data_IF_179482782493
#
_entry.id   IF_179482782493
#
_cell.length_a   1.000
_cell.length_b   1.000
_cell.length_c   1.000
_cell.angle_alpha   90.00
_cell.angle_beta   90.00
_cell.angle_gamma   90.00
#
_symmetry.space_group_name_H-M   'P 1'
#
loop_
_entity.id
_entity.type
_entity.pdbx_description
1 polymer ?
#
# COMPACT_ATOMS: atom_id res chain seq x y z
N UNK A 1 -0.72 -2.18 79.02
CA UNK A 1 -1.44 -2.39 77.48
C UNK A 1 -0.68 -2.25 76.41
N UNK A 2 0.34 -2.77 76.10
CA UNK A 2 1.59 -2.24 74.78
C UNK A 2 0.37 -2.73 73.61
N UNK A 3 0.16 -1.49 72.94
CA UNK A 3 -0.30 -1.27 71.30
C UNK A 3 0.46 -0.78 70.43
N UNK A 4 0.33 -2.47 69.83
CA UNK A 4 1.57 -2.88 68.62
C UNK A 4 1.38 -1.66 67.41
N UNK A 5 2.23 -0.82 66.86
CA UNK A 5 2.47 -0.46 65.91
C UNK A 5 2.39 -1.71 64.85
N UNK A 6 1.44 -2.04 63.64
CA UNK A 6 1.88 -2.54 62.48
C UNK A 6 1.10 -1.62 61.47
N UNK A 7 2.21 -0.47 60.78
CA UNK A 7 1.81 -0.44 59.54
C UNK A 7 2.35 -1.17 58.71
N UNK A 8 1.61 -2.04 58.36
CA UNK A 8 1.78 -2.80 56.70
C UNK A 8 2.21 -1.48 55.81
N UNK A 9 3.42 -1.30 55.60
CA UNK A 9 3.85 -0.26 54.17
C UNK A 9 4.02 -1.48 53.48
N UNK A 10 2.98 -1.86 52.38
CA UNK A 10 3.74 -2.90 51.17
C UNK A 10 4.28 -1.44 50.19
N UNK A 11 5.13 -1.46 50.42
CA UNK A 11 6.16 -1.16 49.63
C UNK A 11 5.73 -1.47 48.03
N UNK A 12 5.31 -0.67 46.91
CA UNK A 12 5.25 -1.45 45.81
C UNK A 12 6.59 -1.91 45.14
N UNK A 13 6.99 -2.74 45.48
CA UNK A 13 8.65 -3.62 44.88
C UNK A 13 8.56 -3.00 43.70
N UNK A 14 9.32 -1.79 43.20
CA UNK A 14 9.94 -1.16 42.06
C UNK A 14 10.69 -2.18 40.85
N UNK A 15 10.29 -3.27 40.93
CA UNK A 15 10.60 -4.15 40.17
C UNK A 15 11.48 -3.67 38.71
N UNK A 16 10.47 -2.46 38.09
CA UNK A 16 11.13 -1.98 36.70
C UNK A 16 12.85 -1.64 36.98
N UNK A 17 13.27 -1.07 38.11
CA UNK A 17 14.31 -0.49 38.67
C UNK A 17 15.29 -2.22 38.43
N UNK A 18 14.76 -3.21 38.72
CA UNK A 18 15.68 -4.33 38.86
C UNK A 18 16.24 -5.23 37.47
N UNK A 19 15.21 -4.40 36.71
CA UNK A 19 15.46 -4.97 35.13
C UNK A 19 16.84 -4.77 34.93
N UNK A 20 17.54 -5.24 33.73
CA UNK A 20 18.95 -5.06 33.13
C UNK A 20 18.39 -4.34 31.93
N UNK A 21 19.56 -3.56 31.95
CA UNK A 21 19.25 -2.60 31.10
C UNK A 21 18.90 -2.66 29.64
N UNK A 22 19.40 -4.10 28.54
CA UNK A 22 18.77 -4.75 27.51
C UNK A 22 16.85 -4.93 27.47
N UNK A 23 16.86 -5.38 28.71
CA UNK A 23 15.53 -5.82 28.63
C UNK A 23 14.92 -4.34 28.93
N UNK A 24 15.36 -3.12 29.71
CA UNK A 24 14.83 -2.14 29.35
C UNK A 24 14.63 -1.21 27.97
N UNK A 25 16.30 -1.68 27.12
CA UNK A 25 15.55 -1.17 25.59
C UNK A 25 14.95 -1.82 24.78
N UNK A 26 15.20 -2.83 25.44
CA UNK A 26 13.82 -4.20 24.12
C UNK A 26 12.45 -3.74 25.05
N UNK A 27 12.44 -3.18 25.83
CA UNK A 27 10.58 -2.07 26.23
C UNK A 27 10.78 -1.44 26.00
N UNK A 28 12.04 -0.46 25.46
CA UNK A 28 11.55 1.11 24.88
C UNK A 28 11.64 0.81 23.34
N UNK A 29 11.80 0.21 22.66
CA UNK A 29 11.65 -0.29 21.57
C UNK A 29 10.21 -0.54 21.02
N UNK A 30 9.16 -0.67 21.92
CA UNK A 30 8.35 -1.13 21.61
C UNK A 30 7.22 0.72 21.34
N UNK A 31 8.12 1.78 22.06
CA UNK A 31 7.58 3.03 21.82
C UNK A 31 8.02 3.55 20.76
N UNK A 32 7.39 4.78 20.15
CA UNK A 32 8.10 5.47 19.31
C UNK A 32 8.67 6.66 20.23
N UNK A 33 9.72 6.64 19.46
CA UNK A 33 11.12 7.59 19.60
C UNK A 33 10.93 8.86 20.46
N UNK A 34 9.86 9.58 20.18
CA UNK A 34 9.68 10.64 20.94
C UNK A 34 8.77 10.54 22.62
N UNK A 35 8.26 9.12 22.66
CA UNK A 35 8.11 8.63 24.08
C UNK A 35 9.08 8.16 24.80
N UNK A 36 9.99 7.36 23.71
CA UNK A 36 11.26 7.00 24.87
C UNK A 36 12.06 7.41 25.25
N UNK A 37 12.51 8.96 24.42
CA UNK A 37 12.81 10.20 25.20
C UNK A 37 12.47 10.83 26.17
N UNK A 38 11.08 10.74 26.24
CA UNK A 38 10.41 11.12 27.37
C UNK A 38 10.94 10.19 28.51
N UNK A 39 11.27 9.06 28.88
CA UNK A 39 11.55 8.68 29.87
C UNK A 39 12.91 8.47 30.59
N UNK A 40 13.61 9.51 29.94
CA UNK A 40 15.25 10.44 30.34
C UNK A 40 14.63 11.23 31.81
N UNK A 41 13.29 11.60 32.38
CA UNK A 41 13.15 12.06 33.10
C UNK A 41 12.84 11.26 34.68
N UNK A 42 12.44 9.75 34.08
CA UNK A 42 12.74 8.54 35.13
C UNK A 42 13.91 8.84 36.27
N UNK A 43 14.91 8.50 35.75
CA UNK A 43 16.21 8.55 36.39
C UNK A 43 16.99 9.03 35.43
N UNK A 44 18.84 9.09 36.13
CA UNK A 44 20.05 9.53 35.39
C UNK A 44 20.74 8.24 34.65
N UNK A 45 19.51 6.83 34.90
CA UNK A 45 19.84 5.70 34.01
C UNK A 45 18.79 6.17 32.91
N UNK A 46 17.66 5.83 33.20
CA UNK A 46 16.89 6.13 31.44
C UNK A 46 17.06 7.18 31.01
N UNK A 47 18.27 8.12 31.18
CA UNK A 47 18.71 9.25 30.23
C UNK A 47 19.51 8.68 28.86
N UNK A 48 19.83 7.43 29.37
CA UNK A 48 20.98 7.05 28.24
C UNK A 48 20.29 6.03 27.60
N UNK A 49 19.06 4.82 28.52
CA UNK A 49 18.91 3.97 27.43
C UNK A 49 18.13 4.06 26.00
N UNK A 50 17.61 5.03 25.92
CA UNK A 50 17.19 5.36 24.62
C UNK A 50 17.50 5.32 23.19
N UNK A 51 19.13 5.97 23.58
CA UNK A 51 20.36 5.97 22.68
C UNK A 51 20.44 4.60 22.27
N UNK A 52 20.26 4.00 22.50
CA UNK A 52 20.25 2.31 22.12
C UNK A 52 19.35 1.85 21.42
N UNK A 53 18.36 1.99 21.12
CA UNK A 53 17.03 1.57 20.83
C UNK A 53 17.59 1.15 19.45
N UNK A 54 17.44 -0.06 17.96
CA UNK A 54 18.09 -0.50 16.94
C UNK A 54 16.65 0.00 15.95
N UNK A 55 15.30 0.66 17.11
CA UNK A 55 14.14 0.90 15.59
C UNK A 55 14.15 2.53 15.55
N UNK A 56 14.25 3.23 14.53
CA UNK A 56 13.87 4.26 14.56
C UNK A 56 12.67 4.64 13.62
N UNK A 57 11.52 5.03 14.13
CA UNK A 57 10.53 5.71 13.13
C UNK A 57 10.72 6.91 13.60
N UNK A 58 10.89 8.13 12.83
CA UNK A 58 10.91 9.29 12.20
C UNK A 58 9.76 10.09 11.26
N UNK A 59 8.91 10.34 11.85
CA UNK A 59 7.50 10.75 11.13
C UNK A 59 7.08 11.93 11.06
N UNK A 60 7.29 12.92 10.72
CA UNK A 60 6.61 14.56 10.52
C UNK A 60 5.12 14.07 11.24
N UNK A 61 4.63 13.53 10.34
CA UNK A 61 3.24 13.39 10.29
C UNK A 61 2.51 13.38 11.75
N UNK A 62 3.13 13.17 12.83
CA UNK A 62 3.09 12.28 14.02
C UNK A 62 2.56 13.46 15.22
N UNK A 63 3.30 13.45 16.31
CA UNK A 63 3.52 14.92 17.05
C UNK A 63 3.85 16.07 16.61
N UNK A 64 4.48 16.12 15.34
CA UNK A 64 4.84 17.05 14.61
C UNK A 64 4.35 17.67 13.58
N UNK A 65 3.03 17.59 13.24
CA UNK A 65 2.33 18.20 12.40
C UNK A 65 1.83 19.61 12.36
N UNK A 66 1.74 20.08 11.08
CA UNK A 66 2.70 21.93 11.08
C UNK A 66 3.72 22.32 12.07
N UNK A 67 4.51 21.60 12.64
CA UNK A 67 5.61 21.85 12.93
C UNK A 67 6.95 21.18 13.12
N UNK A 68 7.02 21.90 11.59
CA UNK A 68 8.46 21.09 10.86
C UNK A 68 9.54 21.68 11.73
N UNK A 69 9.75 22.72 11.63
CA UNK A 69 10.98 23.24 12.47
C UNK A 69 11.53 22.29 13.68
N UNK A 70 10.15 22.34 14.83
CA UNK A 70 10.45 21.17 16.07
C UNK A 70 10.91 19.53 15.59
N UNK A 71 10.21 18.97 14.70
CA UNK A 71 10.85 17.81 13.49
C UNK A 71 12.13 17.61 13.53
N UNK A 72 12.64 18.63 12.66
CA UNK A 72 14.14 19.26 12.41
C UNK A 72 14.76 19.13 13.52
N UNK A 73 14.60 19.71 14.23
CA UNK A 73 15.11 19.86 15.39
C UNK A 73 15.57 18.77 16.18
N UNK A 74 14.58 18.34 16.83
CA UNK A 74 14.27 16.49 17.44
C UNK A 74 14.88 15.94 16.72
N UNK A 75 14.69 15.18 15.46
CA UNK A 75 15.59 14.25 14.68
C UNK A 75 17.04 14.59 14.21
N UNK A 76 17.66 16.18 14.11
CA UNK A 76 19.08 16.05 14.29
C UNK A 76 19.07 15.72 15.45
N UNK A 77 18.49 16.12 16.72
CA UNK A 77 19.49 15.48 17.99
C UNK A 77 19.10 14.26 18.35
N UNK A 78 18.53 13.67 17.78
CA UNK A 78 17.96 12.18 17.84
C UNK A 78 19.63 11.28 17.12
N UNK A 79 19.46 12.18 15.96
CA UNK A 79 20.71 11.33 14.62
C UNK A 79 22.26 12.13 15.84
N UNK A 80 22.45 12.44 16.19
CA UNK A 80 23.81 13.36 17.11
C UNK A 80 23.84 12.58 18.33
N UNK A 81 22.58 12.39 18.94
CA UNK A 81 23.02 12.33 20.28
C UNK A 81 22.32 10.39 20.97
N UNK A 82 22.58 10.43 19.82
CA UNK A 82 22.35 8.23 19.83
C UNK A 82 23.66 8.05 20.23
N UNK A 83 23.99 6.60 20.27
CA UNK A 83 25.31 5.98 20.62
C UNK A 83 25.50 5.02 19.26
N UNK A 84 26.49 5.76 18.06
CA UNK A 84 26.48 5.18 17.09
C UNK A 84 27.00 3.80 16.80
N UNK A 85 27.72 3.32 18.40
CA UNK A 85 27.81 1.88 18.22
C UNK A 85 26.66 0.86 18.33
N UNK A 86 25.68 1.53 19.02
CA UNK A 86 24.36 0.42 19.41
C UNK A 86 23.73 0.37 17.58
N UNK A 87 22.98 -0.78 18.18
CA UNK A 87 22.66 -1.74 16.12
C UNK A 87 21.79 -1.09 15.85
N UNK A 88 21.53 -0.94 14.89
CA UNK A 88 20.55 0.12 14.23
C UNK A 88 20.12 -0.90 12.70
N UNK A 89 18.76 -1.62 13.16
CA UNK A 89 18.09 -2.83 12.14
C UNK A 89 17.22 -1.58 11.33
N UNK A 90 16.60 -1.25 12.11
CA UNK A 90 15.17 -0.50 11.11
C UNK A 90 15.67 1.28 11.11
N UNK A 91 15.13 1.65 10.39
CA UNK A 91 15.26 3.63 9.89
C UNK A 91 13.94 3.82 8.98
N UNK A 92 13.16 4.33 9.69
CA UNK A 92 11.84 4.56 8.70
C UNK A 92 11.69 6.07 8.74
N UNK A 93 11.89 7.02 8.19
CA UNK A 93 12.12 8.09 7.84
C UNK A 93 10.99 8.91 6.97
N UNK A 94 10.05 10.06 7.49
CA UNK A 94 8.72 10.72 6.50
C UNK A 94 8.90 11.99 7.02
N UNK A 95 9.03 12.38 6.14
CA UNK A 95 8.87 14.23 5.87
C UNK A 95 8.38 14.12 4.94
N UNK A 96 6.79 15.52 5.21
CA UNK A 96 5.82 16.11 4.41
C UNK A 96 5.85 17.30 4.25
N UNK A 97 6.96 18.02 3.84
CA UNK A 97 7.49 18.95 4.22
C UNK A 97 8.81 19.37 2.93
N UNK A 98 8.36 20.60 1.93
CA UNK A 98 8.74 20.86 0.77
C UNK A 98 9.76 21.75 1.16
N UNK A 99 10.45 22.33 2.49
CA UNK A 99 11.72 22.95 2.77
C UNK A 99 12.85 22.00 3.33
N UNK A 100 12.89 21.29 3.53
CA UNK A 100 14.47 20.86 4.13
C UNK A 100 15.60 19.50 3.39
N UNK A 101 15.85 20.03 2.50
CA UNK A 101 16.81 19.09 1.72
C UNK A 101 18.05 19.06 3.00
N UNK A 102 18.55 19.88 3.73
CA UNK A 102 19.53 19.44 4.33
C UNK A 102 19.05 18.22 5.70
N UNK A 103 17.56 18.14 6.25
CA UNK A 103 17.65 16.93 6.64
C UNK A 103 17.43 15.49 5.93
N UNK A 104 16.96 15.97 4.87
CA UNK A 104 17.03 14.50 3.96
C UNK A 104 18.38 14.25 3.70
N UNK A 105 19.04 15.26 3.65
CA UNK A 105 20.93 14.52 3.46
C UNK A 105 21.29 14.04 4.76
N UNK A 106 20.79 14.80 5.76
CA UNK A 106 21.60 14.17 7.43
C UNK A 106 21.16 13.06 7.43
N UNK A 107 19.29 12.50 7.17
CA UNK A 107 19.48 11.35 7.25
C UNK A 107 19.48 10.14 6.56
N UNK A 108 20.15 10.40 5.23
CA UNK A 108 20.64 9.30 4.53
C UNK A 108 22.00 9.17 4.62
N UNK A 109 22.78 10.07 5.24
CA UNK A 109 24.48 10.05 5.61
C UNK A 109 24.03 9.22 7.10
N UNK A 110 23.30 9.19 7.99
CA UNK A 110 23.16 8.63 8.85
C UNK A 110 23.19 7.30 8.53
N UNK A 111 22.01 6.92 7.62
CA UNK A 111 21.81 5.77 7.44
C UNK A 111 22.98 4.79 6.40
N UNK A 112 23.61 5.40 5.84
CA UNK A 112 25.02 5.43 4.90
C UNK A 112 25.99 4.99 5.96
N UNK A 113 26.46 5.60 7.47
CA UNK A 113 26.74 5.29 8.19
C UNK A 113 26.57 3.52 9.10
N UNK A 114 25.32 3.18 8.93
CA UNK A 114 25.16 2.61 9.38
C UNK A 114 24.41 1.19 8.51
N UNK A 115 24.93 1.18 7.53
CA UNK A 115 24.21 0.37 5.98
C UNK A 115 24.43 -0.88 6.08
N UNK A 116 25.38 -1.60 7.59
CA UNK A 116 26.17 -2.90 7.43
C UNK A 116 25.00 -3.40 8.25
N UNK A 117 23.91 -2.88 9.23
CA UNK A 117 23.18 -3.12 10.04
C UNK A 117 21.96 -3.36 9.86
N UNK A 118 21.63 -2.13 9.17
CA UNK A 118 20.01 -1.37 8.65
C UNK A 118 19.51 -3.15 7.74
N UNK A 119 18.74 -3.44 8.09
CA UNK A 119 17.74 -4.35 7.52
C UNK A 119 16.29 -4.27 6.74
N UNK A 120 15.74 -2.81 7.55
CA UNK A 120 15.09 -2.31 6.98
C UNK A 120 14.99 -0.79 6.78
N UNK A 121 14.87 -0.22 5.63
CA UNK A 121 14.95 1.09 5.41
C UNK A 121 13.19 1.95 4.35
N UNK A 122 12.74 2.74 5.55
CA UNK A 122 11.98 3.44 4.90
C UNK A 122 12.32 4.97 4.87
N UNK A 123 12.06 5.31 3.52
CA UNK A 123 12.10 6.70 3.08
C UNK A 123 10.51 7.23 2.28
N UNK A 124 10.16 8.28 3.16
CA UNK A 124 8.78 9.19 2.17
C UNK A 124 9.36 10.59 2.59
N UNK A 125 9.76 11.22 1.28
CA UNK A 125 9.91 12.88 0.97
C UNK A 125 9.18 13.30 -0.12
N UNK A 126 9.41 14.57 0.19
CA UNK A 126 8.41 15.54 -1.19
C UNK A 126 9.41 15.16 -2.60
N UNK A 127 10.82 15.51 -2.43
CA UNK A 127 11.25 15.41 -3.53
C UNK A 127 13.01 14.77 -3.22
N UNK A 128 13.26 14.22 -4.23
CA UNK A 128 14.50 13.24 -4.26
C UNK A 128 15.54 13.94 -4.10
N UNK A 129 16.61 13.16 -3.45
CA UNK A 129 18.21 13.54 -3.26
C UNK A 129 19.04 12.79 -4.01
N UNK A 130 19.93 13.23 -4.95
CA UNK A 130 20.57 12.37 -5.27
C UNK A 130 21.92 11.64 -4.47
N UNK A 131 21.34 11.92 -3.20
CA UNK A 131 21.85 10.99 -2.23
C UNK A 131 21.39 9.67 -2.02
N UNK A 132 19.76 9.73 -2.45
CA UNK A 132 18.62 8.82 -1.98
C UNK A 132 19.11 7.28 -2.68
N UNK A 133 19.72 7.11 -4.06
CA UNK A 133 19.39 5.85 -4.69
C UNK A 133 21.12 5.11 -4.01
N UNK A 134 22.22 5.98 -4.04
CA UNK A 134 23.26 5.41 -3.58
C UNK A 134 23.69 5.06 -2.29
N UNK A 135 22.69 6.17 -0.68
CA UNK A 135 22.59 5.72 0.24
C UNK A 135 21.77 3.93 0.42
N UNK A 136 20.70 4.03 -0.62
CA UNK A 136 19.92 2.31 -0.63
C UNK A 136 21.28 1.74 -1.04
N UNK A 137 21.72 1.32 -2.12
CA UNK A 137 22.29 0.72 -2.84
C UNK A 137 23.93 0.20 -1.93
N UNK A 138 24.27 1.11 -0.97
CA UNK A 138 25.04 1.01 0.34
C UNK A 138 24.77 -0.13 1.31
N UNK A 139 23.63 -0.50 1.11
CA UNK A 139 22.73 -1.29 2.66
C UNK A 139 22.58 -2.36 1.83
N UNK A 140 23.75 -3.10 1.95
CA UNK A 140 23.38 -4.73 1.27
C UNK A 140 22.75 -6.08 2.37
N UNK A 141 22.30 -5.70 3.54
CA UNK A 141 21.97 -6.43 4.38
C UNK A 141 20.40 -6.32 4.70
N UNK A 142 19.92 -4.93 3.64
CA UNK A 142 18.09 -4.93 3.44
C UNK A 142 17.49 -5.76 2.86
N UNK A 143 16.20 -6.16 3.73
CA UNK A 143 15.26 -7.28 3.44
C UNK A 143 13.94 -6.72 3.25
N UNK A 144 14.20 -5.32 3.70
CA UNK A 144 12.73 -4.28 3.30
C UNK A 144 13.11 -2.71 2.89
N UNK A 145 12.53 -2.49 1.81
CA UNK A 145 12.82 -1.28 1.02
C UNK A 145 11.80 -0.51 0.83
N UNK A 146 11.13 0.24 1.78
CA UNK A 146 10.16 1.38 1.21
C UNK A 146 10.59 2.68 0.96
N UNK A 147 10.58 3.11 -0.18
CA UNK A 147 10.88 4.23 -1.27
C UNK A 147 9.59 5.13 -1.57
N UNK A 148 9.16 6.25 -0.80
CA UNK A 148 8.19 7.03 -1.42
C UNK A 148 8.42 8.34 -1.88
N UNK A 149 8.11 9.07 -3.21
CA UNK A 149 8.52 10.36 -3.49
C UNK A 149 6.95 11.00 -3.79
N UNK A 150 6.72 12.40 -3.04
CA UNK A 150 5.83 12.85 -3.05
C UNK A 150 6.10 14.05 -4.08
N UNK A 151 5.99 14.21 -5.35
CA UNK A 151 6.82 15.27 -6.40
C UNK A 151 5.13 15.53 -6.83
N UNK A 152 5.07 16.80 -6.49
CA UNK A 152 4.14 17.28 -6.87
C UNK A 152 3.65 17.75 -8.68
N UNK A 153 3.30 16.00 -9.12
CA UNK A 153 3.13 15.93 -10.47
C UNK A 153 3.84 15.93 -11.65
N UNK A 154 4.75 17.00 -11.14
CA UNK A 154 5.18 17.09 -12.98
C UNK A 154 6.35 16.22 -13.05
N UNK A 155 7.50 16.34 -12.22
CA UNK A 155 8.35 14.84 -13.20
C UNK A 155 8.67 13.76 -11.57
N UNK A 156 8.38 12.49 -11.96
CA UNK A 156 8.56 11.31 -10.88
C UNK A 156 9.99 11.23 -11.16
N UNK A 157 11.01 10.87 -10.04
CA UNK A 157 12.45 10.72 -10.77
C UNK A 157 12.49 8.89 -10.61
N UNK A 158 13.82 9.14 -11.80
CA UNK A 158 13.89 7.61 -12.52
C UNK A 158 14.52 6.58 -11.60
N UNK A 159 14.27 5.69 -11.29
CA UNK A 159 14.46 4.21 -10.46
C UNK A 159 15.31 3.65 -11.31
N UNK A 160 16.25 3.50 -10.62
CA UNK A 160 17.52 2.51 -11.05
C UNK A 160 17.31 1.46 -11.83
N UNK A 161 17.63 1.21 -13.01
CA UNK A 161 17.88 0.04 -13.74
C UNK A 161 18.43 -1.12 -13.25
N UNK A 162 18.95 -1.09 -12.25
CA UNK A 162 19.80 -2.13 -11.88
C UNK A 162 19.92 -1.81 -10.77
N UNK A 163 19.32 -2.40 -9.51
CA UNK A 163 19.82 -2.24 -7.72
C UNK A 163 20.41 -4.03 -7.36
N UNK A 164 21.44 -3.78 -6.68
CA UNK A 164 22.01 -5.64 -6.45
C UNK A 164 21.68 -5.12 -5.19
N UNK A 165 20.75 -5.99 -4.30
CA UNK A 165 20.09 -6.03 -3.25
C UNK A 165 19.73 -7.49 -3.08
N UNK A 166 20.63 -8.56 -2.66
CA UNK A 166 20.50 -10.02 -2.68
C UNK A 166 19.82 -10.96 -1.72
N UNK A 167 19.21 -9.64 -0.76
CA UNK A 167 18.90 -10.03 0.53
C UNK A 167 17.02 -9.47 0.49
N UNK A 168 16.94 -8.85 -0.48
CA UNK A 168 15.50 -8.12 -0.51
C UNK A 168 14.50 -9.49 -0.77
N UNK A 169 13.38 -8.86 0.32
CA UNK A 169 12.47 -9.81 0.28
C UNK A 169 11.03 -8.78 0.48
N UNK A 170 11.13 -7.55 0.87
CA UNK A 170 9.82 -6.73 0.58
C UNK A 170 10.39 -5.39 0.05
N UNK A 171 9.42 -5.16 -1.25
CA UNK A 171 9.71 -3.71 -1.97
C UNK A 171 8.59 -2.97 -1.97
N UNK A 172 8.38 -2.00 -1.49
CA UNK A 172 7.42 -0.45 -1.71
C UNK A 172 8.04 0.37 -2.12
N UNK A 173 7.65 0.49 -3.55
CA UNK A 173 7.88 1.51 -4.05
C UNK A 173 6.63 2.80 -4.54
N UNK A 174 6.90 4.38 -4.19
CA UNK A 174 5.35 5.06 -3.99
C UNK A 174 6.05 6.27 -5.57
N UNK A 175 5.70 6.72 -6.65
CA UNK A 175 6.39 7.79 -6.81
C UNK A 175 7.63 7.78 -8.14
N UNK A 176 7.70 6.68 -8.43
CA UNK A 176 8.98 6.33 -9.30
C UNK A 176 8.59 6.42 -10.61
N UNK A 177 9.48 6.69 -11.98
CA UNK A 177 9.53 6.64 -12.86
C UNK A 177 10.32 4.94 -13.52
N UNK A 178 10.07 4.13 -14.08
CA UNK A 178 10.68 3.16 -15.07
C UNK A 178 10.96 3.51 -16.07
N UNK A 179 11.95 3.27 -16.78
CA UNK A 179 12.72 3.64 -17.89
C UNK A 179 12.71 2.46 -19.12
N UNK A 180 12.11 2.12 -20.02
CA UNK A 180 12.30 1.53 -20.92
C UNK A 180 13.74 1.00 -21.53
N UNK A 181 13.73 0.16 -21.89
CA UNK A 181 14.94 -0.73 -22.66
C UNK A 181 14.29 -0.37 -24.04
N UNK A 182 15.41 -1.24 -25.14
CA UNK A 182 14.87 -0.88 -26.75
C UNK A 182 13.93 -1.77 -27.29
N UNK A 183 13.55 -2.74 -26.14
CA UNK A 183 12.46 -3.56 -26.63
C UNK A 183 11.17 -2.63 -25.92
N UNK A 184 11.06 -1.33 -25.52
CA UNK A 184 9.99 -0.70 -25.19
C UNK A 184 9.30 -1.67 -23.96
N UNK A 185 10.08 -1.77 -23.16
CA UNK A 185 10.03 -2.54 -21.82
C UNK A 185 10.37 -2.17 -20.59
N UNK A 186 9.97 -1.80 -19.34
CA UNK A 186 10.95 -1.51 -18.63
C UNK A 186 10.61 -3.19 -17.63
N UNK A 187 11.47 -3.17 -17.12
CA UNK A 187 11.76 -4.70 -16.44
C UNK A 187 12.92 -3.91 -14.95
N UNK A 188 12.96 -3.35 -14.35
CA UNK A 188 13.34 -2.85 -13.05
C UNK A 188 13.44 -4.25 -11.59
N UNK A 189 12.89 -5.07 -12.18
CA UNK A 189 12.31 -5.71 -10.48
C UNK A 189 13.49 -7.53 -10.67
N UNK A 190 13.79 -7.98 -11.83
CA UNK A 190 14.63 -8.81 -12.09
C UNK A 190 15.80 -9.68 -11.46
N UNK A 191 16.31 -8.49 -10.90
CA UNK A 191 17.47 -8.40 -9.96
C UNK A 191 17.60 -8.90 -8.74
N UNK A 192 16.23 -8.75 -8.35
CA UNK A 192 15.83 -9.23 -6.99
C UNK A 192 15.47 -10.85 -6.63
N UNK A 193 16.40 -11.73 -6.47
CA UNK A 193 16.23 -12.82 -6.51
C UNK A 193 15.41 -13.71 -5.07
N UNK A 194 15.08 -12.79 -4.14
CA UNK A 194 14.39 -12.92 -3.19
C UNK A 194 12.85 -12.47 -2.71
N UNK A 195 12.86 -11.60 -3.64
CA UNK A 195 11.53 -10.66 -3.80
C UNK A 195 10.19 -11.55 -3.42
N UNK A 196 10.08 -11.56 -2.36
CA UNK A 196 8.33 -12.34 -2.14
C UNK A 196 7.19 -11.31 -1.62
N UNK A 197 7.43 -9.93 -1.53
CA UNK A 197 6.58 -8.82 -1.67
C UNK A 197 6.47 -7.82 -2.49
N UNK A 198 5.97 -7.12 -3.46
CA UNK A 198 6.12 -6.03 -4.27
C UNK A 198 4.46 -5.35 -4.08
N UNK A 199 4.99 -3.90 -3.84
CA UNK A 199 4.32 -3.01 -3.50
C UNK A 199 4.13 -1.87 -4.94
N UNK A 200 3.59 -1.43 -5.42
CA UNK A 200 3.84 -0.54 -6.31
C UNK A 200 2.76 0.81 -6.48
N UNK A 201 2.90 1.93 -6.61
CA UNK A 201 1.88 2.48 -6.10
C UNK A 201 2.26 4.58 -6.79
N UNK A 202 1.36 5.26 -7.54
CA UNK A 202 1.74 6.16 -8.08
C UNK A 202 2.73 6.25 -9.04
N UNK A 203 3.41 4.99 -10.01
CA UNK A 203 4.23 5.03 -10.39
C UNK A 203 3.97 5.68 -12.00
N UNK A 204 5.07 5.53 -12.78
CA UNK A 204 5.00 5.63 -14.70
C UNK A 204 5.86 4.68 -14.94
N UNK A 205 5.73 4.79 -16.33
CA UNK A 205 6.75 3.69 -17.17
C UNK A 205 6.95 5.15 -18.43
N UNK A 206 8.23 5.15 -18.91
CA UNK A 206 8.97 5.93 -19.40
C UNK A 206 9.66 5.67 -20.92
N UNK A 207 9.13 6.06 -22.25
CA UNK A 207 10.01 5.52 -23.12
C UNK A 207 9.49 3.46 -23.62
N UNK A 208 8.45 3.63 -23.02
CA UNK A 208 8.04 2.34 -22.75
C UNK A 208 6.14 1.58 -22.61
N UNK A 209 5.57 0.63 -23.36
CA UNK A 209 4.00 1.16 -23.20
C UNK A 209 4.02 -0.45 -22.08
N UNK A 210 5.39 -1.11 -21.44
CA UNK A 210 4.79 -2.71 -21.07
C UNK A 210 5.89 -2.13 -19.83
N UNK A 211 5.13 -2.28 -18.57
CA UNK A 211 5.81 -2.74 -17.45
C UNK A 211 6.00 -4.48 -17.30
N UNK A 212 7.21 -4.81 -17.18
CA UNK A 212 7.39 -6.54 -17.02
C UNK A 212 7.86 -6.43 -15.25
N UNK A 213 7.26 -7.32 -14.54
CA UNK A 213 7.29 -7.70 -13.21
C UNK A 213 8.16 -9.56 -13.22
N UNK A 214 9.24 -9.55 -13.08
CA UNK A 214 9.77 -10.97 -13.44
C UNK A 214 10.03 -11.08 -12.31
N UNK A 215 10.01 -12.17 -11.50
CA UNK A 215 10.36 -13.00 -9.95
C UNK A 215 9.75 -14.25 -10.09
N UNK A 216 10.82 -15.09 -9.48
CA UNK A 216 10.65 -16.50 -9.41
C UNK A 216 10.28 -16.99 -7.90
N UNK A 217 10.10 -15.52 -7.24
CA UNK A 217 10.17 -15.62 -5.26
C UNK A 217 8.83 -14.65 -5.29
N UNK A 218 8.54 -13.81 -6.36
CA UNK A 218 7.55 -13.47 -5.52
C UNK A 218 5.73 -13.79 -5.46
N UNK A 219 5.23 -13.62 -4.15
CA UNK A 219 4.36 -14.46 -3.75
C UNK A 219 2.73 -12.87 -3.57
N UNK A 220 3.38 -12.04 -2.96
CA UNK A 220 2.33 -10.96 -3.43
C UNK A 220 2.83 -9.70 -4.21
N UNK A 221 1.74 -9.25 -4.99
CA UNK A 221 1.56 -8.04 -5.84
C UNK A 221 0.93 -7.22 -5.13
N UNK A 222 1.23 -6.01 -4.83
CA UNK A 222 0.01 -4.87 -5.01
C UNK A 222 0.28 -3.74 -5.83
N UNK A 223 -0.96 -3.56 -6.60
CA UNK A 223 -0.74 -2.30 -7.49
C UNK A 223 -1.90 -1.46 -6.53
N UNK A 224 -1.04 -0.12 -6.14
CA UNK A 224 -1.81 0.39 -5.42
C UNK A 224 -2.30 2.17 -5.97
N UNK A 225 -3.08 2.82 -5.77
CA UNK A 225 -3.46 3.90 -6.61
C UNK A 225 -3.25 3.91 -8.02
N UNK A 226 -3.07 4.61 -8.57
CA UNK A 226 -3.61 4.81 -10.22
C UNK A 226 -1.75 5.08 -10.80
N UNK A 227 -1.62 4.09 -11.72
CA UNK A 227 -0.12 3.74 -12.61
C UNK A 227 -0.75 4.93 -13.54
N UNK A 228 0.65 5.76 -14.58
CA UNK A 228 0.50 6.88 -15.59
C UNK A 228 1.42 5.80 -16.75
N UNK A 229 1.17 6.65 -17.96
CA UNK A 229 2.16 6.15 -19.09
C UNK A 229 2.69 4.75 -19.44
N UNK A 230 1.69 4.64 -19.54
CA UNK A 230 1.51 2.88 -20.15
C UNK A 230 0.41 2.08 -20.16
N UNK A 231 0.29 1.38 -21.00
CA UNK A 231 -0.60 0.24 -21.38
C UNK A 231 -1.29 -1.10 -20.89
N UNK A 232 0.41 -1.90 -20.29
CA UNK A 232 0.65 -2.97 -20.06
C UNK A 232 1.38 -3.29 -18.92
N UNK A 233 0.90 -4.60 -18.02
CA UNK A 233 1.50 -5.24 -17.12
C UNK A 233 1.65 -6.42 -17.62
N UNK A 234 3.04 -6.87 -17.66
CA UNK A 234 3.41 -8.01 -18.05
C UNK A 234 4.26 -9.19 -16.60
N UNK A 235 3.40 -10.12 -16.13
CA UNK A 235 3.42 -11.02 -15.16
C UNK A 235 4.35 -12.09 -15.65
N UNK A 236 5.63 -12.07 -14.93
CA UNK A 236 6.90 -13.05 -15.32
C UNK A 236 6.81 -13.50 -13.99
N UNK A 237 6.04 -13.68 -13.15
CA UNK A 237 6.04 -14.53 -11.72
C UNK A 237 5.12 -15.97 -11.46
N UNK A 238 5.41 -17.01 -11.41
CA UNK A 238 4.81 -18.27 -11.34
C UNK A 238 4.79 -18.91 -10.00
N UNK A 239 5.18 -18.09 -9.09
CA UNK A 239 5.29 -18.32 -7.23
C UNK A 239 4.15 -17.31 -7.01
N UNK A 240 3.44 -16.49 -7.71
CA UNK A 240 2.49 -15.19 -7.43
C UNK A 240 1.37 -16.01 -7.14
N UNK A 241 1.34 -15.71 -5.73
CA UNK A 241 -0.36 -16.11 -4.79
C UNK A 241 -1.24 -15.64 -4.89
N UNK A 242 -0.58 -14.09 -4.44
CA UNK A 242 -1.75 -13.36 -4.07
C UNK A 242 -1.60 -12.10 -4.87
N UNK A 243 -2.69 -11.18 -5.42
CA UNK A 243 -2.90 -10.21 -5.81
C UNK A 243 -4.09 -8.98 -5.84
N UNK A 244 -3.07 -7.98 -5.06
CA UNK A 244 -4.34 -7.35 -4.76
C UNK A 244 -4.03 -5.70 -5.64
N UNK A 245 -5.60 -5.11 -5.94
CA UNK A 245 -5.29 -4.08 -6.57
C UNK A 245 -6.15 -2.91 -5.75
N UNK A 246 -6.00 -1.93 -5.86
CA UNK A 246 -6.35 -0.43 -5.38
C UNK A 246 -6.65 0.34 -6.50
N UNK A 247 -7.64 0.97 -7.26
CA UNK A 247 -7.76 1.90 -7.92
C UNK A 247 -7.72 2.40 -9.14
N UNK A 248 -7.41 2.86 -10.38
CA UNK A 248 -8.27 2.84 -11.25
C UNK A 248 -7.61 1.73 -12.41
N UNK A 249 -8.80 0.90 -12.97
CA UNK A 249 -8.30 -0.01 -13.89
C UNK A 249 -7.94 0.01 -15.45
N UNK A 250 -6.48 0.76 -15.31
CA UNK A 250 -6.15 1.44 -16.52
C UNK A 250 -5.17 0.59 -17.63
N UNK A 251 -4.29 -0.42 -16.66
CA UNK A 251 -3.05 -1.48 -17.39
C UNK A 251 -4.10 -2.90 -17.89
N UNK A 252 -3.55 -3.14 -19.29
CA UNK A 252 -3.83 -4.74 -19.48
C UNK A 252 -2.91 -5.31 -18.38
N UNK A 253 -3.23 -6.50 -17.83
CA UNK A 253 -2.58 -7.49 -17.21
C UNK A 253 -2.27 -8.87 -17.78
N UNK A 254 -1.44 -9.18 -18.24
CA UNK A 254 -1.07 -10.64 -18.98
C UNK A 254 0.17 -11.36 -18.76
N UNK A 255 0.52 -12.87 -18.68
CA UNK A 255 1.38 -13.46 -18.82
C UNK A 255 0.92 -14.61 -17.75
N UNK A 256 2.25 -15.41 -17.30
CA UNK A 256 2.26 -16.79 -16.65
C UNK A 256 1.42 -16.21 -15.28
N UNK A 257 1.91 -15.08 -14.77
CA UNK A 257 2.02 -14.68 -13.43
C UNK A 257 0.51 -14.92 -13.13
N UNK A 258 -0.42 -14.46 -13.46
CA UNK A 258 -1.76 -15.11 -12.75
C UNK A 258 -2.31 -16.91 -13.17
N UNK A 259 -1.86 -17.83 -13.95
CA UNK A 259 -1.81 -19.11 -13.53
C UNK A 259 -1.87 -19.38 -12.07
N UNK A 260 -0.76 -19.03 -11.35
CA UNK A 260 -0.48 -19.14 -10.10
C UNK A 260 -1.26 -18.80 -8.60
N UNK A 261 -1.91 -17.74 -9.55
CA UNK A 261 -2.74 -17.09 -8.18
C UNK A 261 -3.86 -17.25 -7.51
N UNK A 262 -4.27 -17.43 -5.88
CA UNK A 262 -5.34 -18.16 -5.66
C UNK A 262 -5.96 -17.41 -4.85
N UNK A 263 -5.20 -16.01 -4.58
CA UNK A 263 -6.22 -14.90 -3.90
C UNK A 263 -5.95 -13.41 -4.56
N UNK A 264 -7.22 -13.01 -4.85
CA UNK A 264 -7.36 -11.84 -5.80
C UNK A 264 -8.11 -10.76 -4.76
N UNK A 265 -7.72 -10.02 -4.49
CA UNK A 265 -8.18 -8.39 -4.33
C UNK A 265 -8.37 -7.22 -5.04
N UNK A 266 -9.88 -6.83 -4.97
CA UNK A 266 -9.58 -5.50 -6.03
C UNK A 266 -10.70 -4.72 -5.35
N UNK A 267 -9.92 -3.32 -5.39
CA UNK A 267 -10.70 -2.25 -5.09
C UNK A 267 -10.58 -1.10 -6.16
N UNK A 268 -11.62 -1.61 -7.32
CA UNK A 268 -11.31 -0.41 -8.28
C UNK A 268 -12.29 1.07 -8.40
N UNK A 269 -11.67 1.86 -8.66
CA UNK A 269 -12.23 3.27 -8.51
C UNK A 269 -12.40 3.66 -9.91
N UNK A 270 -13.51 4.93 -10.56
CA UNK A 270 -12.98 5.70 -11.41
C UNK A 270 -13.36 7.10 -10.99
N UNK A 271 -12.87 8.01 -12.32
CA UNK A 271 -12.59 9.02 -11.99
C UNK A 271 -12.96 9.98 -13.34
N UNK A 272 -12.95 9.36 -14.83
CA UNK A 272 -13.59 10.08 -15.90
C UNK A 272 -14.80 9.04 -16.97
N UNK A 273 -15.43 9.92 -17.56
CA UNK A 273 -16.21 8.76 -18.29
C UNK A 273 -15.78 8.42 -19.40
N UNK A 274 -14.42 8.71 -20.04
CA UNK A 274 -13.79 8.23 -21.12
C UNK A 274 -12.98 6.70 -21.09
N UNK A 275 -12.71 6.67 -19.68
CA UNK A 275 -11.84 4.98 -19.35
C UNK A 275 -12.27 3.68 -19.72
N UNK A 276 -11.76 3.56 -20.06
CA UNK A 276 -11.49 1.88 -20.46
C UNK A 276 -12.06 1.06 -19.23
N UNK A 277 -12.00 1.63 -18.45
CA UNK A 277 -11.50 0.77 -17.48
C UNK A 277 -12.60 -0.51 -16.92
N UNK A 278 -13.83 -0.34 -17.30
CA UNK A 278 -14.56 -1.89 -17.04
C UNK A 278 -14.07 -2.61 -18.13
N UNK A 279 -13.77 -2.14 -19.58
CA UNK A 279 -13.55 -3.98 -20.06
C UNK A 279 -11.80 -3.85 -19.56
N UNK A 280 -11.44 -3.18 -19.15
CA UNK A 280 -10.17 -3.85 -18.55
C UNK A 280 -10.16 -4.29 -17.35
N UNK A 281 -10.81 -3.95 -16.38
CA UNK A 281 -11.65 -5.15 -15.25
C UNK A 281 -11.67 -6.10 -15.70
N UNK A 282 -12.86 -6.22 -16.97
CA UNK A 282 -13.17 -7.48 -17.10
C UNK A 282 -12.28 -8.24 -18.05
N UNK A 283 -11.73 -7.49 -18.95
CA UNK A 283 -10.62 -8.46 -19.45
C UNK A 283 -9.64 -9.33 -17.95
N UNK A 284 -9.48 -8.90 -16.99
CA UNK A 284 -8.23 -9.67 -15.83
C UNK A 284 -9.43 -10.58 -15.38
N UNK A 285 -10.12 -10.44 -15.04
CA UNK A 285 -11.55 -11.49 -14.88
C UNK A 285 -11.33 -12.74 -15.62
N UNK A 286 -11.54 -12.36 -16.90
CA UNK A 286 -11.05 -13.78 -17.95
C UNK A 286 -9.77 -14.36 -17.44
N UNK A 287 -8.88 -13.37 -17.10
CA UNK A 287 -7.70 -14.70 -17.08
C UNK A 287 -7.34 -14.92 -15.50
N UNK A 288 -8.46 -14.93 -14.49
CA UNK A 288 -8.53 -15.74 -13.29
C UNK A 288 -8.95 -16.74 -13.38
N UNK A 289 -8.58 -17.33 -14.28
CA UNK A 289 -8.98 -18.96 -14.26
C UNK A 289 -8.89 -19.99 -12.56
N UNK A 290 -7.44 -19.75 -12.05
CA UNK A 290 -7.37 -20.84 -10.88
C UNK A 290 -7.50 -20.38 -9.17
N UNK A 291 -8.14 -18.80 -9.43
CA UNK A 291 -8.15 -18.65 -8.25
C UNK A 291 -9.02 -19.22 -7.14
N UNK A 292 -8.93 -19.03 -5.72
CA UNK A 292 -9.86 -19.82 -4.48
C UNK A 292 -10.69 -18.57 -3.76
N UNK A 293 -9.87 -17.14 -4.13
CA UNK A 293 -10.43 -16.36 -2.87
C UNK A 293 -11.09 -15.01 -3.78
N UNK A 294 -11.76 -14.62 -3.68
CA UNK A 294 -12.04 -13.12 -4.69
C UNK A 294 -12.79 -12.40 -3.64
N UNK A 295 -11.98 -11.40 -3.55
CA UNK A 295 -12.31 -10.12 -2.73
C UNK A 295 -12.78 -8.85 -3.15
N UNK A 296 -13.99 -8.27 -3.53
CA UNK A 296 -13.97 -7.39 -4.30
C UNK A 296 -15.01 -5.92 -3.93
N UNK A 297 -14.54 -4.74 -4.10
CA UNK A 297 -15.42 -3.22 -3.18
C UNK A 297 -16.90 -3.11 -4.11
N UNK A 298 -17.70 -2.82 -3.67
CA UNK A 298 -19.26 -2.80 -3.82
C UNK A 298 -18.84 -1.57 -5.38
N UNK A 299 -17.92 -0.68 -5.15
CA UNK A 299 -17.00 0.30 -6.26
C UNK A 299 -16.80 -0.58 -7.22
N UNK A 300 -16.10 -1.77 -7.28
CA UNK A 300 -15.53 -2.69 -8.36
C UNK A 300 -16.62 -3.16 -9.59
N UNK A 301 -17.94 -3.75 -7.63
CA UNK A 301 -18.89 -4.60 -9.05
C UNK A 301 -19.72 -3.35 -9.63
N UNK A 302 -19.70 -2.60 -9.41
CA UNK A 302 -20.73 -1.60 -10.00
C UNK A 302 -19.79 -0.71 -11.46
N UNK A 303 -18.55 -1.11 -11.14
CA UNK A 303 -17.87 -0.24 -12.81
C UNK A 303 -18.01 -1.93 -13.27
N UNK A 304 -17.69 -2.89 -13.10
CA UNK A 304 -17.87 -4.22 -14.11
C UNK A 304 -19.41 -4.06 -14.39
N UNK A 305 -20.42 -3.89 -13.66
CA UNK A 305 -22.10 -3.45 -14.25
C UNK A 305 -22.05 -2.54 -15.58
N UNK A 306 -21.14 -1.80 -15.12
CA UNK A 306 -20.59 -0.68 -16.81
C UNK A 306 -20.33 -1.36 -18.14
N UNK A 307 -19.92 -2.62 -17.95
CA UNK A 307 -19.64 -3.43 -19.51
C UNK A 307 -20.98 -3.97 -20.21
N UNK A 308 -21.35 -3.63 -21.31
CA UNK A 308 -22.24 -4.14 -22.31
C UNK A 308 -22.39 -5.63 -22.29
N UNK A 309 -23.86 -5.85 -22.25
CA UNK A 309 -24.49 -7.23 -21.96
C UNK A 309 -23.42 -8.20 -21.32
N UNK A 310 -22.96 -7.89 -19.90
CA UNK A 310 -22.16 -8.79 -19.25
C UNK A 310 -22.87 -9.59 -18.90
N UNK A 311 -23.90 -9.20 -18.25
CA UNK A 311 -24.78 -10.98 -18.08
C UNK A 311 -24.73 -11.70 -18.75
N UNK A 312 -25.25 -11.40 -20.12
CA UNK A 312 -24.77 -12.21 -21.10
C UNK A 312 -23.84 -13.13 -21.74
N UNK A 313 -22.69 -12.35 -21.27
CA UNK A 313 -21.54 -13.48 -21.35
C UNK A 313 -20.62 -14.89 -20.95
N UNK A 314 -20.54 -15.56 -21.15
CA UNK A 314 -19.86 -17.18 -20.56
C UNK A 314 -19.01 -16.60 -20.28
N UNK A 315 -18.61 -16.43 -18.48
CA UNK A 315 -17.12 -16.14 -17.99
C UNK A 315 -16.26 -17.89 -18.48
N UNK A 316 -15.17 -17.96 -18.79
CA UNK A 316 -14.50 -18.96 -18.76
C UNK A 316 -13.38 -19.03 -17.41
N UNK A 317 -13.41 -18.55 -16.42
CA UNK A 317 -12.18 -18.45 -15.30
C UNK A 317 -13.44 -18.77 -14.17
N UNK A 318 -12.84 -18.03 -12.84
CA UNK A 318 -13.56 -18.44 -11.63
C UNK A 318 -13.95 -19.82 -11.46
N UNK A 319 -13.32 -21.12 -12.13
CA UNK A 319 -14.08 -21.94 -11.60
C UNK A 319 -13.62 -22.67 -10.53
N UNK A 320 -12.64 -22.64 -9.92
CA UNK A 320 -11.89 -22.56 -8.50
C UNK A 320 -12.38 -22.17 -7.43
N UNK A 321 -13.35 -21.27 -7.45
CA UNK A 321 -13.80 -19.86 -6.72
C UNK A 321 -14.45 -20.91 -5.04
N UNK A 322 -13.80 -20.51 -3.86
CA UNK A 322 -14.62 -21.12 -2.87
C UNK A 322 -15.14 -20.32 -1.87
N UNK A 323 -14.79 -18.76 -1.90
CA UNK A 323 -14.96 -17.73 -1.58
C UNK A 323 -15.05 -16.33 -1.90
N UNK A 324 -16.33 -15.73 -2.03
CA UNK A 324 -16.48 -14.20 -2.67
C UNK A 324 -16.44 -13.41 -1.69
N UNK A 325 -16.29 -12.35 -0.88
CA UNK A 325 -16.08 -11.28 -0.19
C UNK A 325 -16.14 -10.23 -1.07
N UNK A 326 -17.31 -9.30 -0.46
CA UNK A 326 -17.97 -8.30 -1.04
C UNK A 326 -17.92 -7.13 0.11
N UNK A 327 -16.82 -6.52 -0.04
CA UNK A 327 -16.94 -4.87 0.84
C UNK A 327 -17.45 -3.99 0.67
N UNK A 328 -18.94 -3.50 1.09
CA UNK A 328 -19.69 -2.85 0.82
C UNK A 328 -18.61 -1.39 1.10
N UNK A 329 -18.92 -0.65 0.23
CA UNK A 329 -18.30 1.11 0.82
C UNK A 329 -19.24 1.97 0.61
N UNK A 330 -18.58 3.31 1.85
CA UNK A 330 -20.17 4.21 2.39
C UNK A 330 -19.97 5.18 0.93
N UNK A 331 -21.12 4.64 -0.03
CA UNK A 331 -21.24 6.17 -1.30
C UNK A 331 -21.69 7.41 -0.75
N UNK A 332 -20.46 8.38 -0.78
CA UNK A 332 -20.92 9.30 -0.31
C UNK A 332 -18.97 10.63 0.21
N UNK A 333 -18.57 9.69 0.39
CA UNK A 333 -17.66 10.42 1.05
C UNK A 333 -16.28 10.89 0.17
N UNK A 334 -16.08 9.94 -1.32
CA UNK A 334 -15.15 10.58 -2.23
C UNK A 334 -15.59 11.13 -3.22
N UNK A 335 -15.10 12.45 -3.74
CA UNK A 335 -15.89 13.23 -4.49
C UNK A 335 -15.66 12.07 -5.92
N UNK A 336 -14.57 11.54 -6.58
CA UNK A 336 -14.52 10.08 -7.50
C UNK A 336 -15.94 8.84 -7.48
N UNK A 337 -16.87 9.22 -6.88
CA UNK A 337 -18.16 8.56 -6.01
C UNK A 337 -19.37 9.20 -6.54
N UNK A 338 -19.36 10.66 -6.54
CA UNK A 338 -20.36 11.67 -6.97
C UNK A 338 -20.70 11.50 -8.92
N UNK A 339 -19.12 11.10 -9.59
CA UNK A 339 -19.57 10.92 -10.93
C UNK A 339 -19.46 10.08 -10.75
N UNK A 340 -19.15 8.55 -10.58
CA UNK A 340 -19.54 7.24 -10.39
C UNK A 340 -21.10 7.19 -10.23
N UNK A 341 -21.47 7.72 -9.37
CA UNK A 341 -23.37 7.67 -9.34
C UNK A 341 -23.98 8.23 -10.40
N UNK A 342 -23.51 9.23 -10.84
CA UNK A 342 -24.33 9.79 -12.12
C UNK A 342 -24.33 8.83 -13.29
N UNK A 343 -23.04 8.33 -13.87
CA UNK A 343 -22.88 7.10 -14.58
C UNK A 343 -23.58 5.77 -14.45
N UNK A 344 -23.63 5.00 -13.10
CA UNK A 344 -24.32 4.32 -12.80
C UNK A 344 -26.55 4.50 -12.79
N UNK A 345 -26.14 5.61 -12.41
CA UNK A 345 -28.10 6.13 -12.48
C UNK A 345 -28.35 6.12 -14.53
N UNK A 346 -27.28 6.66 -15.10
CA UNK A 346 -27.14 6.54 -16.67
C UNK A 346 -27.39 5.18 -17.37
N UNK A 347 -26.26 4.36 -16.98
CA UNK A 347 -26.41 3.06 -17.02
C UNK A 347 -28.08 2.56 -16.68
N UNK A 348 -28.35 2.46 -15.36
CA UNK A 348 -29.73 1.84 -15.31
C UNK A 348 -31.02 2.44 -16.10
N UNK A 349 -30.98 3.60 -16.02
CA UNK A 349 -31.92 4.44 -17.17
C UNK A 349 -31.97 4.19 -18.31
N UNK A 350 -30.27 3.50 -18.96
CA UNK A 350 -30.67 3.26 -20.48
C UNK A 350 -31.33 1.60 -20.63
N UNK A 351 -30.81 0.88 -19.21
CA UNK A 351 -31.69 -0.30 -19.15
C UNK A 351 -32.89 -0.67 -19.10
N UNK A 352 -33.51 0.48 -18.38
CA UNK A 352 -34.94 0.62 -18.14
C UNK A 352 -35.72 1.06 -19.59
N UNK A 353 -34.96 2.26 -20.36
CA UNK A 353 -35.41 2.67 -21.34
C UNK A 353 -35.68 1.45 -22.46
N UNK A 354 -34.81 0.61 -22.26
CA UNK A 354 -34.43 -0.50 -23.30
C UNK A 354 -35.76 -1.58 -22.75
N UNK A 355 -36.26 -1.67 -21.28
CA UNK A 355 -37.70 -2.34 -21.07
C UNK A 355 -38.84 -1.47 -20.84
N UNK A 356 -38.70 -0.77 -20.94
CA UNK A 356 -40.36 0.39 -21.07
C UNK A 356 -39.51 1.98 -20.71
N UNK A 357 -40.13 3.05 -21.68
CA UNK A 357 -40.27 4.31 -21.23
C UNK A 357 -41.19 4.70 -19.97
N UNK A 358 -41.85 4.28 -19.47
CA UNK A 358 -42.52 4.30 -18.47
C UNK A 358 -41.40 3.28 -17.14
N UNK A 359 -40.61 3.04 -17.18
CA UNK A 359 -40.04 2.44 -16.00
C UNK A 359 -38.68 3.21 -16.13
N UNK A 360 -38.28 4.05 -16.89
CA UNK A 360 -37.19 4.64 -17.98
C UNK A 360 -37.92 6.07 -16.35
N UNK A 361 -38.80 6.54 -16.87
CA UNK A 361 -39.55 7.79 -15.96
C UNK A 361 -39.51 7.71 -14.21
N UNK A 362 -39.92 6.40 -14.35
CA UNK A 362 -40.16 5.98 -13.11
C UNK A 362 -38.81 6.43 -12.22
N UNK A 363 -37.57 5.61 -12.90
CA UNK A 363 -36.66 5.49 -12.19
C UNK A 363 -35.78 6.38 -11.91
N UNK A 364 -36.11 7.80 -13.25
CA UNK A 364 -35.24 8.76 -13.57
C UNK A 364 -35.82 9.94 -12.20
N UNK A 365 -37.28 9.55 -11.97
CA UNK A 365 -37.65 10.80 -10.83
C UNK A 365 -37.57 10.06 -9.39
N UNK A 366 -37.04 8.80 -9.16
CA UNK A 366 -36.64 8.18 -7.98
C UNK A 366 -34.79 8.83 -7.80
N UNK A 367 -34.20 8.51 -9.04
CA UNK A 367 -32.66 9.21 -8.68
C UNK A 367 -33.01 10.49 -8.30
N UNK A 368 -33.81 11.79 -8.89
CA UNK A 368 -33.78 13.02 -8.47
C UNK A 368 -34.64 13.52 -7.46
N UNK A 369 -34.97 12.38 -6.44
CA UNK A 369 -35.23 12.42 -4.72
C UNK A 369 -34.28 11.68 -4.09
N UNK A 370 -32.95 11.75 -4.57
CA UNK A 370 -31.94 10.53 -3.72
C UNK A 370 -31.90 9.63 -3.97
N UNK A 371 -32.69 8.64 -4.52
CA UNK A 371 -32.54 7.28 -4.65
C UNK A 371 -30.81 7.07 -5.27
N UNK A 372 -30.36 6.01 -4.38
CA UNK A 372 -28.93 5.80 -5.02
C UNK A 372 -28.67 4.46 -5.63
N UNK A 373 -27.86 3.94 -6.76
CA UNK A 373 -27.84 2.91 -7.10
C UNK A 373 -27.76 1.96 -6.31
N UNK A 374 -27.68 0.64 -6.19
CA UNK A 374 -27.37 -0.44 -5.23
C UNK A 374 -25.88 -0.84 -5.21
N UNK A 375 -25.38 -0.93 -4.04
CA UNK A 375 -24.47 -1.32 -3.70
C UNK A 375 -23.66 -2.44 -4.68
N UNK A 376 -24.28 -3.29 -4.84
CA UNK A 376 -24.25 -4.44 -5.30
C UNK A 376 -25.20 -4.68 -6.40
N UNK A 377 -24.77 -4.19 -7.92
CA UNK A 377 -25.70 -4.65 -8.89
C UNK A 377 -26.58 -5.90 -9.10
N UNK A 378 -27.67 -5.55 -9.64
CA UNK A 378 -28.55 -6.83 -10.10
C UNK A 378 -27.90 -7.73 -10.52
N UNK A 379 -28.00 -9.32 -10.47
CA UNK A 379 -27.37 -10.39 -10.97
C UNK A 379 -25.69 -10.36 -11.07
N UNK A 380 -24.90 -9.15 -10.92
CA UNK A 380 -23.38 -9.44 -11.00
C UNK A 380 -23.15 -10.55 -10.15
N UNK A 381 -23.45 -11.00 -8.94
CA UNK A 381 -23.03 -11.93 -8.01
C UNK A 381 -23.27 -13.11 -8.67
N UNK A 382 -24.05 -13.23 -9.06
CA UNK A 382 -24.23 -15.05 -9.95
C UNK A 382 -23.63 -14.83 -11.10
N UNK A 383 -23.56 -13.49 -11.88
CA UNK A 383 -22.53 -14.19 -12.85
C UNK A 383 -21.17 -14.15 -12.22
N UNK A 384 -20.31 -13.41 -10.84
CA UNK A 384 -19.09 -14.06 -10.72
C UNK A 384 -19.08 -15.63 -10.52
N UNK A 385 -20.52 -15.94 -9.66
CA UNK A 385 -20.42 -17.18 -9.19
C UNK A 385 -20.46 -18.28 -10.32
N UNK A 386 -20.75 -18.25 -11.49
CA UNK A 386 -21.28 -18.55 -12.61
C UNK A 386 -20.87 -20.21 -13.16
N UNK A 387 -19.68 -20.08 -13.18
CA UNK A 387 -18.69 -21.41 -13.02
C UNK A 387 -17.95 -22.38 -11.27
N UNK A 388 -19.00 -21.57 -10.16
CA UNK A 388 -18.65 -22.00 -9.01
C UNK A 388 -19.68 -21.74 -7.75
N UNK A 389 -20.54 -22.20 -8.29
CA UNK A 389 -22.14 -21.48 -7.64
C UNK A 389 -22.18 -22.74 -5.73
N UNK A 390 -20.97 -23.18 -5.77
CA UNK A 390 -21.37 -23.48 -4.25
C UNK A 390 -20.28 -22.64 -3.49
N UNK A 391 -19.21 -21.70 -4.05
CA UNK A 391 -18.51 -20.71 -3.28
C UNK A 391 -19.27 -20.21 -2.64
N UNK A 392 -18.50 -19.60 -1.15
CA UNK A 392 -19.41 -18.87 0.05
C UNK A 392 -19.45 -16.97 -0.19
N UNK A 393 -20.24 -16.61 -0.57
CA UNK A 393 -20.28 -15.12 -0.24
C UNK A 393 -20.63 -14.41 0.75
N UNK A 394 -19.56 -13.85 1.31
CA UNK A 394 -19.63 -13.23 2.34
C UNK A 394 -19.59 -11.64 2.09
N UNK A 395 -20.59 -10.69 2.58
CA UNK A 395 -20.46 -9.36 2.54
C UNK A 395 -20.13 -8.54 4.04
N UNK A 396 -18.91 -8.17 3.75
CA UNK A 396 -18.52 -7.17 4.97
C UNK A 396 -18.87 -5.72 4.62
N UNK A 397 -18.98 -5.59 5.51
CA UNK A 397 -18.97 -4.06 5.84
C UNK A 397 -18.36 -3.01 7.23
N UNK A 398 -17.88 -2.14 6.22
CA UNK A 398 -16.48 -1.28 7.51
C UNK A 398 -17.30 -0.37 8.46
N UNK A 399 -18.85 -0.94 8.97
CA UNK A 399 -19.48 0.05 9.86
C UNK A 399 -19.41 -0.05 11.10
#
# INVERSE_FOLDING_TARGET
MKRRSHSENEESEDRLSDLPDCLLVYILSFLRIEYAVRTCILSTRWKHLWKRIPELFLHSSTLFRGKEKQFFTFVSKILTLRDNSAALHILDFECDSDYESELVQKILNYACSHNTQIQQLGISISHDSDLLMPCVSSCQALTSLTLSIYNGCIFPDTFPKYLNMPALTSLDLTGFTFCGDENRCAEPFSAFTKLNSLIISRCMVKDAQILRISSETLDNLYLYKNLFNFDKIELAAPSLCTFTFYGTPKQKICGSGFSSVKEVNIDAHMFSKVDKSPMILFSWLLDLANIESLTVSSSTLQILSLVPDLLEVKLPSLCNLKSVEIKLERLGILPSLLHFMYEANQAMLKKAAAKSRKEASKLRKAFKAGLEPPSIPDGIVDFLLQNSPSAKVNITSDY
#
